data_IF_492948767646
#
_entry.id   IF_492948767646
#
_cell.length_a   1.000
_cell.length_b   1.000
_cell.length_c   1.000
_cell.angle_alpha   90.00
_cell.angle_beta   90.00
_cell.angle_gamma   90.00
#
_symmetry.space_group_name_H-M   'P 1'
#
loop_
_entity.id
_entity.type
_entity.pdbx_description
1 polymer ?
#
# COMPACT_ATOMS: atom_id res chain seq x y z
N UNK A 1 -18.04 12.28 -11.56
CA UNK A 1 -19.20 11.68 -12.78
C UNK A 1 -20.61 11.77 -11.74
N UNK A 2 -21.75 13.19 -12.62
CA UNK A 2 -22.46 14.04 -12.02
C UNK A 2 -23.63 12.69 -12.55
N UNK A 3 -24.08 11.79 -12.06
CA UNK A 3 -24.88 10.66 -12.02
C UNK A 3 -26.00 11.89 -11.15
N UNK A 4 -27.19 12.72 -12.49
CA UNK A 4 -28.21 12.71 -12.40
C UNK A 4 -29.28 11.89 -12.39
N UNK A 5 -29.94 11.05 -11.66
CA UNK A 5 -30.99 10.08 -11.79
C UNK A 5 -31.71 9.89 -10.67
N UNK A 6 -32.97 10.63 -10.54
CA UNK A 6 -34.30 10.37 -9.71
C UNK A 6 -34.34 8.98 -10.28
N UNK A 7 -34.08 7.84 -8.71
CA UNK A 7 -34.44 6.90 -9.00
C UNK A 7 -33.93 5.75 -8.39
N UNK A 8 -32.15 5.93 -8.37
CA UNK A 8 -30.93 5.16 -7.84
C UNK A 8 -31.32 5.16 -6.20
N UNK A 9 -32.24 4.22 -5.64
CA UNK A 9 -32.60 3.16 -4.71
C UNK A 9 -31.22 3.02 -4.08
N UNK A 10 -30.18 2.50 -5.17
CA UNK A 10 -29.39 2.11 -4.23
C UNK A 10 -27.69 2.77 -4.51
N UNK A 11 -27.44 3.36 -3.60
CA UNK A 11 -25.81 4.23 -3.87
C UNK A 11 -24.92 3.20 -3.43
N UNK A 12 -23.83 2.85 -4.52
CA UNK A 12 -23.05 2.06 -4.14
C UNK A 12 -21.82 3.20 -4.22
N UNK A 13 -20.87 3.15 -3.09
CA UNK A 13 -19.86 3.30 -2.92
C UNK A 13 -18.50 2.31 -3.06
N UNK A 14 -18.20 2.46 -3.88
CA UNK A 14 -16.54 1.61 -3.93
C UNK A 14 -15.55 2.30 -3.33
N UNK A 15 -15.23 3.24 -3.35
CA UNK A 15 -13.96 4.07 -2.63
C UNK A 15 -15.30 5.75 -2.40
N UNK A 16 -14.72 6.20 -0.93
CA UNK A 16 -14.96 6.80 -0.73
C UNK A 16 -13.78 8.22 -0.12
N UNK A 17 -13.38 9.33 -0.70
CA UNK A 17 -12.66 9.93 -0.26
C UNK A 17 -13.20 11.11 0.91
N UNK A 18 -14.61 10.86 0.91
CA UNK A 18 -15.22 11.84 2.44
C UNK A 18 -16.75 11.02 2.93
N UNK A 19 -16.76 11.24 4.09
CA UNK A 19 -17.93 10.48 5.12
C UNK A 19 -18.77 10.88 4.56
N UNK A 20 -19.88 9.90 4.56
CA UNK A 20 -21.50 10.17 3.82
C UNK A 20 -21.96 10.90 5.31
N UNK A 21 -22.93 12.09 5.04
CA UNK A 21 -23.63 12.21 6.08
C UNK A 21 -24.69 11.21 6.39
N UNK A 22 -24.95 10.75 8.00
CA UNK A 22 -25.54 9.85 8.37
C UNK A 22 -27.21 9.55 7.67
N UNK A 23 -27.74 10.78 7.33
CA UNK A 23 -29.02 11.60 6.64
C UNK A 23 -28.98 10.87 5.19
N UNK A 24 -27.89 10.40 4.66
CA UNK A 24 -27.66 9.62 3.41
C UNK A 24 -27.42 7.89 3.32
N UNK A 25 -26.19 7.85 4.37
CA UNK A 25 -25.69 6.32 4.62
C UNK A 25 -27.26 5.75 5.19
N UNK A 26 -28.22 5.96 5.77
CA UNK A 26 -29.10 5.61 6.84
C UNK A 26 -30.54 5.75 5.73
N UNK A 27 -30.47 6.25 4.25
CA UNK A 27 -31.57 6.47 3.97
C UNK A 27 -32.28 5.11 3.17
N UNK A 28 -31.31 4.01 2.87
CA UNK A 28 -31.60 2.69 2.15
C UNK A 28 -32.50 2.29 2.62
N UNK A 29 -33.73 1.36 2.56
CA UNK A 29 -34.49 0.57 3.27
C UNK A 29 -33.69 -0.91 3.56
N UNK A 30 -32.41 -1.26 2.57
CA UNK A 30 -31.99 -2.19 3.38
C UNK A 30 -30.50 -2.21 3.45
N UNK A 31 -30.76 -0.82 3.66
CA UNK A 31 -29.04 -0.37 4.50
C UNK A 31 -28.01 0.10 3.38
N UNK A 32 -26.76 0.31 3.78
CA UNK A 32 -25.82 0.85 2.60
C UNK A 32 -24.40 0.38 3.18
N UNK A 33 -23.53 -0.39 2.05
CA UNK A 33 -22.48 -1.26 2.51
C UNK A 33 -21.35 -0.70 1.75
N UNK A 34 -19.95 -0.48 2.43
CA UNK A 34 -18.95 -0.34 1.50
C UNK A 34 -18.46 -1.84 1.24
N UNK A 35 -17.24 -1.25 0.18
CA UNK A 35 -16.51 -2.65 0.12
C UNK A 35 -14.93 -2.06 0.71
N UNK A 36 -14.37 -2.87 1.13
CA UNK A 36 -13.04 -2.07 2.34
C UNK A 36 -11.97 -3.40 1.22
N UNK A 37 -10.65 -2.43 1.35
CA UNK A 37 -9.90 -3.37 0.94
C UNK A 37 -8.78 -3.94 1.97
N UNK A 38 -9.26 -4.44 2.78
CA UNK A 38 -8.73 -5.30 3.70
C UNK A 38 -9.35 -6.67 4.24
N UNK A 39 -9.07 -7.35 5.05
CA UNK A 39 -9.77 -8.46 6.14
C UNK A 39 -10.14 -7.70 7.44
N UNK A 40 -11.42 -7.16 7.27
CA UNK A 40 -11.95 -6.63 8.45
C UNK A 40 -12.04 -7.20 9.30
N UNK A 41 -11.51 -6.69 10.90
CA UNK A 41 -11.00 -6.00 11.31
C UNK A 41 -9.97 -5.32 11.55
N UNK A 42 -8.69 -5.83 10.55
CA UNK A 42 -7.51 -5.73 9.89
C UNK A 42 -7.85 -4.58 8.79
N UNK A 43 -7.08 -3.45 8.98
CA UNK A 43 -6.37 -2.21 8.52
C UNK A 43 -7.89 -1.50 8.04
N UNK A 44 -8.58 -0.86 9.21
CA UNK A 44 -9.13 0.04 8.83
C UNK A 44 -8.70 1.32 8.80
N UNK A 45 -9.30 2.20 7.74
CA UNK A 45 -8.75 3.23 7.57
C UNK A 45 -8.35 3.86 6.42
N UNK A 46 -7.51 4.60 5.74
CA UNK A 46 -7.52 5.12 4.35
C UNK A 46 -6.53 4.36 3.35
N UNK A 47 -6.00 3.99 4.00
CA UNK A 47 -4.63 3.17 3.15
C UNK A 47 -4.72 1.88 2.97
N UNK A 48 -5.39 0.72 3.01
CA UNK A 48 -5.59 -0.40 3.73
C UNK A 48 -4.56 -1.78 2.56
N UNK A 49 -4.58 -1.31 1.69
CA UNK A 49 -3.40 -1.88 0.63
C UNK A 49 -2.22 -1.57 0.77
N UNK A 50 -1.92 -0.30 0.81
CA UNK A 50 -0.01 0.15 1.21
C UNK A 50 0.19 -0.51 2.30
N UNK A 51 -0.69 -0.42 3.41
CA UNK A 51 -0.39 -1.03 4.92
C UNK A 51 -0.17 -2.83 4.64
N UNK A 52 -0.96 -3.32 4.01
CA UNK A 52 -0.63 -4.85 4.52
C UNK A 52 0.65 -5.06 3.29
N UNK A 53 0.66 -4.37 2.41
CA UNK A 53 1.91 -4.59 2.04
C UNK A 53 3.36 -4.03 2.55
N UNK A 54 3.40 -2.83 3.06
CA UNK A 54 4.39 -2.51 3.95
C UNK A 54 4.73 -2.98 5.14
N UNK A 55 4.39 -3.66 5.48
CA UNK A 55 4.13 -4.63 7.14
C UNK A 55 4.37 -5.78 6.62
N UNK A 56 5.11 -6.31 5.20
CA UNK A 56 4.97 -7.67 5.01
C UNK A 56 4.67 -8.56 4.89
N UNK A 57 2.63 -8.72 4.70
CA UNK A 57 1.84 -9.10 5.27
C UNK A 57 2.02 -10.30 3.82
N UNK A 58 1.48 -11.67 4.39
CA UNK A 58 1.46 -12.63 2.69
C UNK A 58 0.30 -12.96 2.00
N UNK A 59 -0.62 -12.17 2.96
CA UNK A 59 -2.25 -12.35 2.73
C UNK A 59 -3.14 -10.86 2.65
N UNK A 60 -3.90 -10.56 2.07
CA UNK A 60 -4.92 -9.64 2.19
C UNK A 60 -6.32 -10.02 2.15
N UNK A 61 -7.04 -8.81 1.53
CA UNK A 61 -8.28 -9.31 1.10
C UNK A 61 -9.27 -8.23 1.01
N UNK A 62 -10.32 -8.54 0.76
CA UNK A 62 -11.30 -7.27 0.25
C UNK A 62 -12.78 -7.85 1.12
N UNK A 63 -13.37 -7.33 2.20
CA UNK A 63 -14.43 -7.10 2.69
C UNK A 63 -15.48 -6.27 2.31
N UNK A 64 -16.93 -6.48 2.43
CA UNK A 64 -18.17 -6.32 2.44
C UNK A 64 -18.68 -5.60 3.62
N UNK A 65 -19.04 -4.81 4.12
CA UNK A 65 -19.78 -4.75 5.43
C UNK A 65 -20.73 -3.34 5.15
N UNK A 66 -21.81 -3.38 5.84
CA UNK A 66 -22.71 -2.12 6.47
C UNK A 66 -21.98 -0.97 7.03
N UNK A 67 -22.27 0.05 6.42
CA UNK A 67 -21.95 0.92 6.89
C UNK A 67 -22.62 1.47 8.68
N UNK A 68 -21.98 2.26 9.52
CA UNK A 68 -22.42 2.92 10.53
C UNK A 68 -21.57 3.61 11.06
N UNK A 69 -21.79 4.76 12.22
CA UNK A 69 -21.16 6.00 12.69
C UNK A 69 -20.00 6.00 12.34
N UNK A 70 -19.18 4.70 13.23
CA UNK A 70 -18.20 4.74 13.34
C UNK A 70 -17.04 4.21 12.16
N UNK A 71 -15.95 4.92 11.36
CA UNK A 71 -15.17 4.70 10.36
C UNK A 71 -14.88 2.66 10.17
N UNK A 72 -15.55 2.07 9.19
CA UNK A 72 -14.99 0.78 8.80
C UNK A 72 -14.82 -0.44 9.75
N UNK A 73 -16.37 -0.10 11.16
CA UNK A 73 -16.47 -0.90 12.04
C UNK A 73 -17.83 -1.29 11.89
N UNK A 74 -18.95 -1.30 10.53
CA UNK A 74 -19.97 -2.28 10.90
C UNK A 74 -19.71 -3.22 10.13
N UNK A 75 -20.75 -4.34 10.48
CA UNK A 75 -20.81 -5.58 10.37
C UNK A 75 -20.33 -6.08 8.83
N UNK A 76 -19.61 -7.13 8.91
CA UNK A 76 -19.22 -8.09 7.95
C UNK A 76 -20.03 -8.52 7.38
N UNK A 77 -20.28 -8.41 6.07
CA UNK A 77 -21.26 -9.60 5.01
C UNK A 77 -20.33 -10.85 4.45
N UNK A 78 -19.24 -10.22 3.35
CA UNK A 78 -18.63 -11.43 2.92
C UNK A 78 -17.28 -10.89 2.89
N UNK A 79 -16.35 -11.68 2.89
CA UNK A 79 -14.53 -11.67 2.99
C UNK A 79 -14.46 -12.25 2.16
N UNK A 80 -13.03 -12.07 1.11
CA UNK A 80 -12.84 -12.72 0.33
C UNK A 80 -10.84 -12.56 0.18
N UNK A 81 -10.53 -13.48 0.47
CA UNK A 81 -8.74 -13.80 0.68
C UNK A 81 -7.57 -13.71 -0.30
N UNK A 82 -6.76 -12.66 -0.20
CA UNK A 82 -5.91 -12.49 -1.69
C UNK A 82 -4.52 -12.82 -1.25
N UNK A 83 -3.68 -13.52 -1.86
CA UNK A 83 -2.40 -13.80 -1.40
C UNK A 83 -1.36 -12.66 -2.24
N UNK A 84 -0.84 -12.26 -1.28
CA UNK A 84 0.82 -11.18 -1.80
C UNK A 84 1.88 -11.91 -1.50
N UNK A 85 2.64 -11.78 -3.19
CA UNK A 85 3.11 -12.75 -3.16
C UNK A 85 4.91 -11.74 -2.93
N UNK A 86 5.28 -12.30 -2.48
CA UNK A 86 7.21 -11.02 -1.87
C UNK A 86 7.45 -9.87 -3.26
N UNK A 87 7.03 -10.53 -4.18
CA UNK A 87 7.28 -9.44 -5.54
C UNK A 87 6.18 -8.20 -6.11
N UNK A 88 5.02 -8.75 -4.98
CA UNK A 88 4.05 -8.01 -5.24
C UNK A 88 3.64 -6.51 -4.89
N UNK A 89 3.76 -5.05 -5.80
CA UNK A 89 3.79 -4.36 -5.05
C UNK A 89 2.35 -3.55 -4.69
N UNK A 90 1.55 -2.32 -4.56
CA UNK A 90 0.69 -2.02 -4.12
C UNK A 90 -0.53 -2.08 -5.72
N UNK A 91 0.24 -1.50 -6.32
CA UNK A 91 -0.47 -1.56 -8.02
C UNK A 91 -0.87 -2.87 -8.07
N UNK A 92 -0.35 -4.28 -8.29
CA UNK A 92 -0.51 -5.37 -8.22
C UNK A 92 -1.79 -5.89 -7.50
N UNK A 93 -0.95 -5.58 -6.02
CA UNK A 93 -2.40 -6.23 -5.07
C UNK A 93 -3.27 -5.34 -5.18
N UNK A 94 -3.89 -4.12 -5.76
CA UNK A 94 -4.61 -3.48 -6.19
C UNK A 94 -5.45 -3.73 -7.25
N UNK A 95 -4.93 -4.52 -8.58
CA UNK A 95 -5.46 -4.83 -9.78
C UNK A 95 -6.43 -6.32 -8.96
N UNK A 96 -5.43 -6.76 -8.48
CA UNK A 96 -6.32 -8.48 -7.89
C UNK A 96 -7.16 -8.19 -7.21
N UNK A 97 -7.17 -7.26 -6.44
CA UNK A 97 -8.48 -6.44 -5.25
C UNK A 97 -9.53 -5.99 -6.14
N UNK A 98 -9.16 -5.13 -7.27
CA UNK A 98 -10.42 -4.99 -8.14
C UNK A 98 -11.03 -5.65 -8.76
N UNK A 99 -10.73 -6.55 -9.38
CA UNK A 99 -11.19 -7.84 -9.96
C UNK A 99 -12.42 -8.29 -9.07
N UNK A 100 -11.37 -8.91 -7.93
CA UNK A 100 -12.49 -9.60 -6.96
C UNK A 100 -13.67 -8.74 -6.80
N UNK A 101 -12.94 -7.66 -6.17
CA UNK A 101 -14.21 -6.66 -5.56
C UNK A 101 -15.21 -6.56 -6.37
N UNK A 102 -15.57 -6.63 -7.51
CA UNK A 102 -16.77 -6.32 -8.50
C UNK A 102 -17.26 -7.56 -8.39
N UNK A 103 -16.79 -8.69 -8.41
CA UNK A 103 -17.36 -9.46 -7.95
C UNK A 103 -17.88 -10.14 -7.08
N UNK A 104 -17.41 -10.00 -5.69
CA UNK A 104 -17.88 -9.54 -4.12
C UNK A 104 -19.09 -8.29 -4.01
N UNK A 105 -19.19 -7.49 -4.66
CA UNK A 105 -20.16 -6.44 -4.85
C UNK A 105 -21.34 -6.93 -5.33
N UNK A 106 -21.33 -7.39 -6.45
CA UNK A 106 -22.43 -8.47 -7.34
C UNK A 106 -23.36 -9.70 -6.13
N UNK A 107 -22.42 -10.22 -5.87
CA UNK A 107 -22.72 -11.49 -4.43
C UNK A 107 -23.29 -10.92 -3.50
N UNK A 108 -22.51 -9.46 -3.15
CA UNK A 108 -22.87 -8.73 -1.80
C UNK A 108 -24.72 -8.27 -2.03
N UNK A 109 -24.84 -7.82 -3.15
CA UNK A 109 -26.00 -7.38 -3.56
C UNK A 109 -27.41 -8.05 -3.80
N UNK A 110 -26.68 -9.26 -4.44
CA UNK A 110 -27.83 -10.58 -4.28
C UNK A 110 -28.68 -11.31 -2.68
N UNK A 111 -27.41 -11.06 -2.14
CA UNK A 111 -27.50 -11.89 -0.94
C UNK A 111 -28.59 -10.54 -0.19
N UNK A 112 -28.18 -9.74 -0.21
CA UNK A 112 -29.27 -8.65 0.47
C UNK A 112 -30.45 -8.64 -0.40
N UNK A 113 -30.70 -8.12 -1.29
CA UNK A 113 -32.22 -8.56 -2.49
C UNK A 113 -32.77 -9.69 -2.17
N UNK A 114 -31.85 -10.95 -1.71
CA UNK A 114 -32.54 -12.29 -1.11
C UNK A 114 -32.63 -13.04 0.04
N UNK A 115 -32.20 -11.81 1.22
CA UNK A 115 -32.34 -11.67 2.49
C UNK A 115 -31.47 -12.99 3.15
N UNK A 116 -30.20 -13.33 2.25
CA UNK A 116 -29.53 -13.91 2.84
C UNK A 116 -28.17 -14.11 3.34
N UNK A 117 -28.17 -12.65 3.72
CA UNK A 117 -27.60 -11.84 4.49
C UNK A 117 -27.11 -12.88 6.16
N UNK A 118 -26.14 -13.10 6.75
CA UNK A 118 -26.31 -13.11 7.70
C UNK A 118 -24.53 -12.11 7.88
N UNK A 119 -24.89 -11.01 8.60
CA UNK A 119 -23.65 -10.19 9.16
C UNK A 119 -23.35 -9.82 10.60
N UNK A 120 -21.85 -10.00 10.42
CA UNK A 120 -20.94 -10.34 11.74
C UNK A 120 -20.82 -9.20 12.22
N UNK A 121 -20.82 -9.43 13.78
CA UNK A 121 -19.71 -8.13 14.14
C UNK A 121 -18.39 -8.34 13.76
N UNK A 122 -18.71 -7.07 14.00
CA UNK A 122 -16.20 -7.65 13.89
C UNK A 122 -15.39 -7.77 14.91
N UNK A 123 -16.42 -7.54 16.27
CA UNK A 123 -15.78 -7.87 17.66
C UNK A 123 -16.13 -9.40 17.38
N UNK A 124 -16.93 -10.08 17.33
CA UNK A 124 -16.92 -11.61 17.26
C UNK A 124 -16.00 -12.43 16.28
N UNK A 125 -15.51 -11.60 15.07
CA UNK A 125 -14.46 -11.80 14.28
C UNK A 125 -13.38 -12.88 15.05
N UNK A 126 -13.03 -13.64 14.30
CA UNK A 126 -11.40 -14.52 14.72
C UNK A 126 -10.04 -13.67 14.16
N UNK A 127 -9.63 -13.29 14.81
CA UNK A 127 -8.45 -12.00 14.66
C UNK A 127 -6.94 -12.73 14.77
N UNK A 128 -5.92 -12.83 13.87
CA UNK A 128 -4.95 -13.21 14.17
C UNK A 128 -4.01 -12.30 14.59
N UNK A 129 -3.11 -12.38 15.93
CA UNK A 129 -2.48 -11.50 16.21
C UNK A 129 -3.05 -9.51 16.13
N UNK A 130 -2.51 -9.12 16.49
CA UNK A 130 -3.11 -7.22 16.76
C UNK A 130 -3.06 -6.99 16.02
N UNK A 131 -4.64 -6.24 15.93
CA UNK A 131 -5.36 -5.30 15.27
C UNK A 131 -4.26 -4.14 14.92
N UNK A 132 -4.12 -3.89 13.02
CA UNK A 132 -3.10 -2.80 12.87
C UNK A 132 -4.20 -1.91 11.76
N UNK A 133 -3.96 -0.54 12.01
CA UNK A 133 -4.74 0.64 11.41
C UNK A 133 -4.74 0.76 9.97
N UNK A 134 -4.54 1.31 9.14
CA UNK A 134 -4.14 2.23 7.73
C UNK A 134 -4.58 3.49 7.72
N UNK A 135 -3.86 4.14 8.55
CA UNK A 135 -3.86 5.59 8.52
C UNK A 135 -3.56 6.48 7.28
N UNK A 136 -3.87 7.66 6.83
CA UNK A 136 -3.65 8.26 5.82
C UNK A 136 -2.12 8.33 5.64
N UNK A 137 -1.19 7.83 4.21
CA UNK A 137 -0.09 7.89 4.33
C UNK A 137 0.36 9.49 3.43
N UNK A 138 1.18 10.37 4.39
CA UNK A 138 1.28 11.38 3.86
C UNK A 138 3.18 11.73 2.96
N UNK A 139 3.77 12.56 2.59
CA UNK A 139 4.93 12.47 2.13
C UNK A 139 5.92 12.18 3.10
N UNK A 140 5.77 13.23 4.18
CA UNK A 140 6.90 12.70 4.86
C UNK A 140 6.79 11.10 5.72
N UNK A 141 5.94 10.51 5.50
CA UNK A 141 5.91 9.08 6.02
C UNK A 141 6.28 7.99 4.98
N UNK A 142 6.69 8.69 3.56
CA UNK A 142 7.31 7.78 2.82
C UNK A 142 8.57 8.10 2.20
N UNK A 143 9.28 8.91 3.69
CA UNK A 143 10.98 8.41 3.98
C UNK A 143 11.18 6.81 4.28
N UNK A 144 12.45 6.45 3.44
CA UNK A 144 12.37 5.52 3.87
C UNK A 144 14.04 5.28 5.06
N UNK A 145 13.29 4.68 6.18
CA UNK A 145 14.07 4.53 7.26
C UNK A 145 15.12 3.07 6.67
N UNK A 146 16.41 3.43 6.57
CA UNK A 146 17.80 2.56 5.90
C UNK A 146 18.16 1.91 7.68
N UNK A 147 17.56 2.72 9.04
CA UNK A 147 18.51 1.61 9.77
C UNK A 147 17.74 0.17 10.33
N UNK A 148 16.46 0.17 8.79
CA UNK A 148 15.56 -1.11 9.08
C UNK A 148 16.29 -2.51 7.98
N UNK A 149 15.63 -3.59 8.74
CA UNK A 149 16.40 -4.53 8.14
C UNK A 149 15.85 -4.74 6.73
N UNK A 150 16.74 -5.33 5.70
CA UNK A 150 16.00 -5.45 4.06
C UNK A 150 14.99 -5.79 3.91
N UNK A 151 14.34 -7.02 4.49
CA UNK A 151 12.81 -7.17 4.19
C UNK A 151 12.15 -5.84 4.54
N UNK A 152 12.22 -5.41 5.56
CA UNK A 152 11.45 -4.27 5.80
C UNK A 152 11.33 -2.87 4.90
N UNK A 153 12.86 -2.81 4.69
CA UNK A 153 12.79 -1.79 3.73
C UNK A 153 12.31 -1.64 2.26
N UNK A 154 12.61 -3.18 1.47
CA UNK A 154 12.03 -3.65 0.74
C UNK A 154 10.56 -3.57 0.74
N UNK A 155 9.96 -4.22 1.57
CA UNK A 155 8.38 -4.10 1.63
C UNK A 155 8.00 -2.71 1.43
N UNK A 156 8.56 -1.74 2.01
CA UNK A 156 8.08 0.04 2.45
C UNK A 156 8.02 0.23 0.97
N UNK A 157 9.28 -0.25 -0.04
CA UNK A 157 9.38 0.57 -1.08
C UNK A 157 8.71 -0.08 -1.96
N UNK A 158 8.16 -1.60 -1.90
CA UNK A 158 6.77 -2.45 -2.97
C UNK A 158 5.87 -1.56 -2.23
N UNK A 159 5.32 -1.44 -1.15
CA UNK A 159 4.21 -0.87 -0.51
C UNK A 159 3.72 0.26 -0.80
N UNK A 160 4.68 1.34 -0.90
CA UNK A 160 4.50 2.82 -1.73
C UNK A 160 4.49 2.74 -3.33
N UNK A 161 4.97 1.69 -4.02
CA UNK A 161 5.17 1.71 -5.74
C UNK A 161 3.79 1.75 -6.35
N UNK A 162 3.16 1.88 -7.49
CA UNK A 162 4.10 3.30 -7.70
C UNK A 162 3.98 4.54 -7.53
N UNK A 163 2.98 4.72 -6.59
CA UNK A 163 2.37 5.51 -5.48
C UNK A 163 2.28 5.69 -4.61
N UNK A 164 2.49 6.51 -3.29
CA UNK A 164 3.03 7.73 -3.44
C UNK A 164 4.68 7.82 -3.78
N UNK A 165 4.95 6.49 -3.91
CA UNK A 165 6.32 5.92 -3.93
C UNK A 165 7.44 6.58 -2.28
N UNK A 166 8.30 5.70 -2.03
CA UNK A 166 9.47 5.74 -1.36
C UNK A 166 10.36 6.64 -1.54
N UNK A 167 10.91 7.42 -0.72
CA UNK A 167 11.66 8.13 -1.02
C UNK A 167 13.05 8.06 -0.20
N UNK A 168 14.41 8.99 -0.58
CA UNK A 168 15.43 9.52 0.36
C UNK A 168 16.15 10.26 -0.19
N UNK A 169 17.41 10.72 0.54
CA UNK A 169 18.27 12.00 -0.15
C UNK A 169 19.29 11.06 0.33
N UNK A 170 19.99 11.24 -1.32
CA UNK A 170 20.87 11.21 -2.06
C UNK A 170 22.20 11.95 -1.72
N UNK A 171 22.83 11.74 -0.37
CA UNK A 171 24.33 12.96 -0.18
C UNK A 171 25.60 12.50 -0.87
N UNK A 172 26.03 13.63 -1.36
CA UNK A 172 26.91 13.39 -2.46
C UNK A 172 28.27 13.52 -0.90
N UNK A 173 29.63 12.88 -1.18
CA UNK A 173 30.88 13.29 -0.69
C UNK A 173 31.07 14.65 -0.38
N UNK A 174 30.32 15.65 -0.86
CA UNK A 174 30.76 17.18 -0.52
C UNK A 174 29.62 17.31 0.19
N UNK A 175 28.75 16.84 0.61
CA UNK A 175 27.19 17.38 1.15
C UNK A 175 26.19 17.69 0.32
N UNK A 176 26.34 17.86 -0.98
CA UNK A 176 24.95 17.93 -1.33
C UNK A 176 24.05 16.79 -1.38
N UNK A 177 22.68 16.74 -1.36
CA UNK A 177 21.71 16.41 -1.16
C UNK A 177 20.24 16.26 -2.15
N UNK A 178 20.24 15.56 -2.97
CA UNK A 178 19.55 15.23 -3.37
C UNK A 178 17.75 14.36 -3.28
N UNK A 179 16.75 14.68 -3.51
CA UNK A 179 15.64 13.54 -3.34
C UNK A 179 15.34 12.78 -4.09
N UNK A 180 15.69 11.38 -4.10
CA UNK A 180 15.61 10.54 -4.94
C UNK A 180 13.84 9.51 -4.66
N UNK A 181 13.17 9.07 -5.48
CA UNK A 181 12.12 8.44 -5.82
C UNK A 181 12.62 7.12 -5.94
N UNK A 182 12.02 5.92 -5.10
CA UNK A 182 12.58 4.53 -4.86
C UNK A 182 10.90 3.48 -5.46
N UNK A 183 11.10 3.14 -6.76
CA UNK A 183 9.95 2.68 -6.82
C UNK A 183 9.96 0.65 -6.78
N UNK A 184 11.05 0.32 -7.26
CA UNK A 184 11.49 -1.16 -7.41
C UNK A 184 13.22 -1.27 -6.46
N UNK A 185 12.87 -2.64 -5.43
CA UNK A 185 13.89 -3.08 -4.99
C UNK A 185 14.28 -4.45 -5.20
N UNK A 186 15.23 -5.37 -4.57
CA UNK A 186 15.63 -6.32 -4.59
C UNK A 186 16.56 -6.18 -2.97
N UNK A 187 16.03 -7.75 -2.13
CA UNK A 187 16.83 -7.93 -1.50
C UNK A 187 18.18 -8.66 -1.63
N UNK A 188 19.19 -8.08 -0.89
CA UNK A 188 20.80 -9.10 -0.68
C UNK A 188 20.68 -9.22 0.70
N UNK A 189 20.64 -10.01 0.98
CA UNK A 189 21.33 -10.89 2.07
C UNK A 189 22.77 -11.25 2.39
N UNK A 190 23.72 -10.20 2.48
CA UNK A 190 25.41 -10.11 2.43
C UNK A 190 25.62 -9.47 3.70
N UNK A 191 26.45 -9.74 4.53
CA UNK A 191 27.25 -9.43 5.84
C UNK A 191 28.29 -8.88 5.65
N UNK A 192 28.28 -7.69 6.06
CA UNK A 192 29.32 -6.53 5.59
C UNK A 192 29.09 -5.73 6.84
N UNK A 193 30.52 -4.73 6.69
CA UNK A 193 30.94 -3.64 7.98
C UNK A 193 30.41 -2.07 7.72
N UNK A 194 29.83 -2.14 6.65
CA UNK A 194 29.35 -0.92 6.20
C UNK A 194 28.33 0.05 7.26
N UNK A 195 29.00 1.40 6.78
CA UNK A 195 27.81 2.38 7.94
C UNK A 195 26.51 2.18 7.31
N UNK A 196 25.03 2.13 7.58
CA UNK A 196 23.86 1.88 7.31
C UNK A 196 24.00 3.14 6.29
N UNK A 197 22.95 3.21 5.47
CA UNK A 197 22.96 3.90 3.96
C UNK A 197 24.11 4.51 3.37
N UNK A 198 25.18 3.68 3.80
CA UNK A 198 25.95 3.85 2.08
C UNK A 198 26.13 2.96 1.37
N UNK A 199 26.15 3.69 0.32
CA UNK A 199 25.97 3.75 -1.32
C UNK A 199 26.99 2.59 -1.94
N UNK A 200 26.61 1.17 -2.15
CA UNK A 200 27.96 1.01 -3.24
C UNK A 200 27.21 0.45 -4.63
N UNK A 201 28.35 0.53 -5.68
CA UNK A 201 27.58 0.84 -6.97
C UNK A 201 29.14 0.42 -7.79
N UNK A 202 28.82 -0.09 -9.34
CA UNK A 202 29.85 -0.20 -10.12
C UNK A 202 29.92 1.40 -10.95
N UNK A 203 28.96 1.78 -10.71
CA UNK A 203 29.20 3.42 -11.83
C UNK A 203 28.29 2.84 -13.27
N UNK A 204 27.66 1.56 -13.24
CA UNK A 204 27.10 1.22 -14.31
C UNK A 204 25.80 0.79 -14.37
N UNK A 205 25.90 -0.31 -13.29
CA UNK A 205 24.87 -1.45 -13.70
C UNK A 205 23.73 -1.30 -12.27
N UNK A 206 24.58 -1.46 -11.16
CA UNK A 206 23.69 -1.15 -10.23
C UNK A 206 24.13 -0.75 -8.95
N UNK A 207 23.38 0.04 -8.17
CA UNK A 207 22.71 0.80 -6.90
C UNK A 207 22.76 -0.01 -5.74
N UNK A 208 23.54 -0.42 -4.44
CA UNK A 208 22.86 -0.94 -3.57
C UNK A 208 23.63 -0.23 -2.71
N UNK A 209 22.23 -0.12 -1.03
CA UNK A 209 22.30 0.72 -0.37
C UNK A 209 22.46 -0.41 0.83
N UNK A 210 23.51 0.12 1.92
CA UNK A 210 24.15 -1.10 2.92
C UNK A 210 22.56 -0.83 4.30
N UNK A 211 22.32 -1.60 4.97
CA UNK A 211 21.04 -1.69 6.00
C UNK A 211 21.39 -2.75 6.22
N UNK A 212 21.25 -3.09 8.23
CA UNK A 212 21.90 -4.22 9.32
C UNK A 212 22.23 -5.45 9.15
N UNK A 213 21.21 -5.78 8.18
CA UNK A 213 21.27 -7.40 7.62
C UNK A 213 21.80 -7.80 6.41
N UNK A 214 22.09 -6.74 5.68
CA UNK A 214 22.54 -6.85 3.79
C UNK A 214 22.63 -5.44 3.29
N UNK A 215 21.68 -6.11 2.01
CA UNK A 215 21.79 -4.61 1.37
C UNK A 215 20.24 -4.30 0.42
N UNK A 216 20.24 -3.19 0.28
CA UNK A 216 18.75 -3.21 -0.68
C UNK A 216 19.25 -2.59 -2.55
N UNK A 217 19.17 -3.75 -2.63
CA UNK A 217 19.30 -3.39 -4.27
C UNK A 217 18.21 -2.24 -5.27
N UNK A 218 18.54 -1.19 -5.71
CA UNK A 218 17.94 0.04 -6.12
C UNK A 218 17.91 -0.58 -7.50
N UNK A 219 16.58 -1.02 -8.40
CA UNK A 219 16.40 -1.62 -9.27
C UNK A 219 15.50 -0.44 -10.70
N UNK A 220 14.70 0.63 -9.59
CA UNK A 220 14.24 1.49 -10.35
C UNK A 220 14.22 2.87 -9.66
N UNK A 221 14.18 3.99 -10.05
CA UNK A 221 13.91 5.07 -9.52
C UNK A 221 13.78 6.45 -10.64
N UNK A 222 13.66 7.81 -9.15
CA UNK A 222 13.35 8.90 -9.91
C UNK A 222 14.15 9.81 -9.36
N UNK A 223 14.83 11.15 -9.99
CA UNK A 223 15.28 12.26 -9.49
C UNK A 223 14.39 13.10 -9.71
N UNK A 224 14.42 14.26 -9.22
CA UNK A 224 13.29 15.34 -9.13
C UNK A 224 13.53 15.85 -10.30
N UNK A 225 12.26 16.08 -11.11
CA UNK A 225 12.37 16.77 -12.75
C UNK A 225 12.62 15.64 -13.77
N UNK A 226 12.94 15.03 -13.38
CA UNK A 226 13.26 13.62 -14.45
C UNK A 226 12.08 12.64 -14.64
N UNK A 227 12.40 11.46 -15.71
CA UNK A 227 11.46 10.44 -15.34
C UNK A 227 11.71 9.30 -14.36
N UNK A 228 11.19 8.90 -14.13
CA UNK A 228 11.15 6.84 -13.92
C UNK A 228 12.52 6.27 -14.59
N UNK A 229 13.75 6.05 -14.09
CA UNK A 229 14.31 5.02 -14.73
C UNK A 229 14.91 3.52 -14.35
N UNK A 230 15.47 2.73 -15.11
CA UNK A 230 16.57 1.72 -14.29
C UNK A 230 17.54 2.29 -13.66
N UNK A 231 17.96 1.59 -12.98
CA UNK A 231 19.04 2.04 -12.07
C UNK A 231 20.54 2.12 -13.21
N UNK A 232 20.57 0.64 -14.27
CA UNK A 232 21.37 1.18 -15.49
C UNK A 232 21.41 1.95 -16.21
N UNK A 233 20.12 2.50 -16.35
CA UNK A 233 19.74 3.75 -17.38
C UNK A 233 19.97 5.27 -16.67
N UNK A 234 20.04 5.16 -15.07
CA UNK A 234 20.30 6.70 -14.97
C UNK A 234 21.84 6.41 -14.70
N UNK A 235 22.37 5.57 -14.46
CA UNK A 235 23.99 5.45 -14.48
C UNK A 235 24.87 5.75 -16.05
N UNK A 236 23.82 5.69 -16.62
CA UNK A 236 24.78 6.46 -18.32
C UNK A 236 24.66 7.95 -18.10
N UNK A 237 23.82 8.41 -17.50
CA UNK A 237 23.73 9.94 -17.19
C UNK A 237 24.19 10.80 -15.78
N UNK A 238 24.34 9.75 -15.26
CA UNK A 238 24.70 10.19 -13.56
C UNK A 238 25.76 9.56 -12.89
N UNK A 239 26.73 10.41 -12.57
CA UNK A 239 27.72 9.94 -11.75
C UNK A 239 27.81 9.30 -10.49
N UNK A 240 27.58 8.31 -10.35
CA UNK A 240 27.99 7.87 -9.05
C UNK A 240 29.46 7.31 -8.50
N UNK A 241 29.89 7.91 -7.42
CA UNK A 241 31.37 7.17 -6.90
C UNK A 241 31.16 7.06 -5.58
N UNK A 242 31.96 6.47 -5.25
CA UNK A 242 32.31 6.13 -3.74
C UNK A 242 31.96 7.55 -2.70
N UNK A 243 31.40 6.83 -1.55
CA UNK A 243 31.05 8.17 -0.78
C UNK A 243 29.91 9.00 -0.45
N UNK A 244 28.69 8.54 -1.64
CA UNK A 244 27.78 8.92 -1.84
C UNK A 244 26.95 8.07 -0.59
N UNK A 245 26.04 8.59 0.01
CA UNK A 245 25.12 8.06 1.05
C UNK A 245 23.57 8.29 0.91
N UNK A 246 22.99 7.87 1.57
CA UNK A 246 21.64 8.04 2.05
C UNK A 246 20.82 7.54 3.28
N UNK A 247 20.47 9.04 3.27
CA UNK A 247 19.69 9.37 4.52
C UNK A 247 18.34 9.56 4.65
#
# INVERSE_FOLDING_TARGET
DRSRGLGDVYKRQVVAFRMLPEVVWNMPRLGTFNLHASLLPQYRGAAPINWAVINGDTETGITTFFLQHEIDTGKVIQQVRVPIADMDNVEVVHDKLMILGGKLVLETVDAILNDTVKPIAQEDMAVVGELRPAPKIFKETCRIDWNSPVKKVHDFIRGLSPYPAAWSELVSPEGEAVVMKIFESEKIYEAHQLAVGTVVTDGKKYIKVAVPDGFVSVLSLQLPGKKRLKTDELLRGFRLSDGYKMN
#
